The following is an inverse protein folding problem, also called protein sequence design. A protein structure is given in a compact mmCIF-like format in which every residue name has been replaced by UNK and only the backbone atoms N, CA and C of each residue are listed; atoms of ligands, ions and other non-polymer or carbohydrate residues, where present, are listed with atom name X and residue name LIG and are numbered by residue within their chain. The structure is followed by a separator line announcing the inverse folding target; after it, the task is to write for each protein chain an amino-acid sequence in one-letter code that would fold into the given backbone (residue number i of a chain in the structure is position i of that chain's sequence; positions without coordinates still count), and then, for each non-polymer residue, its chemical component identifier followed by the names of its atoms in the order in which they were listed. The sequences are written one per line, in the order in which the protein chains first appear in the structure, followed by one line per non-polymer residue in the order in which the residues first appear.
data_IF_460861501000
#
_entry.id   IF_460861501000
#
_cell.length_a   1.000
_cell.length_b   1.000
_cell.length_c   1.000
_cell.angle_alpha   90.00
_cell.angle_beta   90.00
_cell.angle_gamma   90.00
#
_symmetry.space_group_name_H-M   'P 1'
#
loop_
_entity.id
_entity.type
_entity.pdbx_description
1 polymer ?
#
# COMPACT_ATOMS: atom_id res chain seq x y z
N UNK A 1 -3.76 3.51 -8.34
CA UNK A 1 -5.30 3.63 -8.92
C UNK A 1 -5.91 2.22 -9.46
N UNK A 2 -4.96 1.79 -10.06
CA UNK A 2 -6.05 0.22 -10.20
C UNK A 2 -6.41 -0.60 -9.38
N UNK A 3 -5.43 -1.11 -8.67
CA UNK A 3 -5.68 -1.46 -7.50
C UNK A 3 -6.62 -0.97 -6.13
N UNK A 4 -7.03 -0.04 -5.90
CA UNK A 4 -7.98 1.02 -5.52
C UNK A 4 -8.89 0.62 -6.21
N UNK A 5 -9.20 0.49 -7.19
CA UNK A 5 -10.14 0.65 -7.95
C UNK A 5 -10.80 -0.94 -7.86
N UNK A 6 -9.97 -2.33 -7.50
CA UNK A 6 -10.49 -3.26 -7.43
C UNK A 6 -10.78 -3.39 -6.05
N UNK A 7 -10.71 -2.82 -5.29
CA UNK A 7 -11.03 -3.27 -3.34
C UNK A 7 -12.63 -2.06 -3.87
N UNK A 8 -12.68 -0.74 -4.56
CA UNK A 8 -13.54 -0.16 -4.71
C UNK A 8 -14.42 0.38 -3.19
N UNK A 9 -15.13 1.20 -3.25
CA UNK A 9 -15.41 2.21 -2.07
C UNK A 9 -15.68 1.50 -0.76
N UNK A 10 -15.56 1.47 0.22
CA UNK A 10 -15.54 0.77 1.74
C UNK A 10 -16.76 1.09 2.63
N UNK A 11 -17.40 1.05 3.08
CA UNK A 11 -18.59 1.23 4.26
C UNK A 11 -17.53 1.95 5.28
N UNK A 12 -18.47 2.91 5.94
CA UNK A 12 -17.67 3.77 6.67
C UNK A 12 -17.11 3.69 7.95
N UNK A 13 -17.81 2.21 8.41
CA UNK A 13 -17.22 0.96 9.60
C UNK A 13 -16.22 0.18 8.94
N UNK A 14 -15.66 0.22 7.55
CA UNK A 14 -14.34 -0.97 7.68
C UNK A 14 -13.11 -0.32 7.72
N UNK A 15 -12.50 -0.72 7.75
CA UNK A 15 -10.88 -0.33 7.27
C UNK A 15 -10.26 -0.62 6.66
N UNK A 16 -9.08 0.21 5.80
CA UNK A 16 -8.52 -0.50 4.80
C UNK A 16 -6.96 -1.00 5.28
N UNK A 17 -6.19 -2.04 4.64
CA UNK A 17 -4.59 -1.95 4.86
C UNK A 17 -3.70 -1.76 3.91
N UNK A 18 -2.93 -0.76 3.86
CA UNK A 18 -1.60 -1.13 2.80
C UNK A 18 -0.47 -0.92 3.32
N UNK A 19 0.02 -2.25 2.48
CA UNK A 19 1.54 -2.63 3.23
C UNK A 19 2.75 -2.22 2.21
N UNK A 20 3.50 -1.55 2.53
CA UNK A 20 4.61 -1.09 1.99
C UNK A 20 4.57 0.48 1.64
N UNK A 21 4.77 1.85 2.47
CA UNK A 21 4.90 3.17 1.96
C UNK A 21 6.47 3.32 1.07
N UNK A 22 6.32 2.55 0.13
CA UNK A 22 8.02 2.92 -0.68
C UNK A 22 7.05 3.99 -1.87
N UNK A 23 7.73 4.67 -2.88
CA UNK A 23 7.00 5.95 -4.08
C UNK A 23 5.34 4.54 -4.66
N UNK A 24 5.47 3.70 -4.63
CA UNK A 24 3.72 3.37 -5.51
C UNK A 24 2.70 3.43 -4.47
N UNK A 25 3.54 2.70 -2.71
CA UNK A 25 2.06 3.04 -1.25
C UNK A 25 1.79 4.46 -1.49
N UNK A 26 2.97 5.14 -1.02
CA UNK A 26 2.02 6.66 -0.95
C UNK A 26 1.69 7.02 -1.69
N UNK A 27 1.61 6.59 -2.95
CA UNK A 27 0.69 7.62 -3.85
C UNK A 27 -0.63 6.76 -3.71
N UNK A 28 -0.45 5.60 -3.15
CA UNK A 28 -1.76 4.69 -3.17
C UNK A 28 -2.38 5.06 -1.62
N UNK A 29 -1.56 5.60 -1.01
CA UNK A 29 -2.24 6.20 0.56
C UNK A 29 -2.86 7.84 -0.29
N UNK A 30 -2.04 8.46 -0.67
CA UNK A 30 -2.44 10.40 -1.30
C UNK A 30 -4.14 9.63 -2.28
N UNK A 31 -4.44 8.73 -3.17
CA UNK A 31 -5.71 8.18 -3.31
C UNK A 31 -6.55 7.51 -2.85
N UNK A 32 -6.44 6.86 -1.55
CA UNK A 32 -6.86 6.48 -0.67
C UNK A 32 -8.50 6.75 -0.71
N UNK A 33 -8.43 7.98 -0.51
CA UNK A 33 -9.74 8.54 0.24
C UNK A 33 -10.53 8.70 -0.93
N UNK A 34 -10.18 9.23 -1.92
CA UNK A 34 -10.79 9.98 -3.11
C UNK A 34 -10.81 8.50 -3.69
N UNK A 35 -10.79 7.31 -3.49
CA UNK A 35 -10.88 6.28 -4.28
C UNK A 35 -12.01 5.14 -3.44
N UNK A 36 -11.35 5.15 -2.29
CA UNK A 36 -12.09 3.97 -1.58
C UNK A 36 -12.70 4.74 -0.33
N UNK A 37 -12.94 6.40 -0.32
CA UNK A 37 -13.84 6.67 0.64
C UNK A 37 -12.72 6.75 2.28
N UNK A 38 -12.18 6.05 2.26
CA UNK A 38 -11.54 5.78 3.83
C UNK A 38 -9.85 6.16 3.75
N UNK A 39 -9.28 6.44 4.72
CA UNK A 39 -8.00 6.96 5.14
C UNK A 39 -7.62 5.37 5.37
N UNK A 40 -5.95 4.75 4.75
CA UNK A 40 -5.45 3.25 5.46
C UNK A 40 -4.72 3.54 6.60
N UNK A 41 -4.80 2.31 6.98
CA UNK A 41 -3.96 1.60 7.86
C UNK A 41 -2.45 1.68 7.19
N UNK A 42 -1.50 2.26 7.48
CA UNK A 42 0.05 1.51 6.83
C UNK A 42 0.62 0.95 7.56
N UNK A 43 1.48 -0.24 7.00
CA UNK A 43 2.27 -0.78 7.51
C UNK A 43 3.60 -0.80 6.46
N UNK A 44 4.44 -0.36 7.35
CA UNK A 44 6.13 -0.63 7.03
C UNK A 44 7.29 -0.76 7.48
N UNK A 45 8.11 -1.44 7.14
CA UNK A 45 8.99 -1.50 8.25
C UNK A 45 10.17 -0.11 8.71
N UNK A 46 10.16 0.35 7.77
CA UNK A 46 10.63 1.84 7.78
C UNK A 46 10.09 3.23 8.70
N UNK A 47 10.44 3.27 9.80
CA UNK A 47 9.74 4.67 10.72
C UNK A 47 9.85 6.21 9.25
N UNK A 48 10.94 6.56 8.62
CA UNK A 48 10.63 7.53 7.99
C UNK A 48 9.68 7.27 6.68
N UNK A 49 9.14 6.19 6.58
CA UNK A 49 8.56 5.87 5.22
C UNK A 49 7.20 5.60 6.23
N UNK A 50 6.51 5.13 7.48
CA UNK A 50 5.60 4.91 8.43
C UNK A 50 5.01 7.05 8.52
N UNK A 51 6.01 7.48 8.73
CA UNK A 51 5.87 9.05 8.94
C UNK A 51 5.25 9.63 7.83
N UNK A 52 6.03 9.44 6.80
CA UNK A 52 5.71 10.02 5.25
C UNK A 52 4.05 9.55 4.63
N UNK A 53 3.96 8.14 5.24
CA UNK A 53 2.32 7.95 5.18
C UNK A 53 1.54 8.72 5.87
N UNK A 54 1.52 9.02 7.31
CA UNK A 54 1.01 9.66 7.84
C UNK A 54 0.78 11.23 7.13
N UNK A 55 1.88 11.62 6.91
CA UNK A 55 1.86 13.16 6.26
C UNK A 55 0.96 13.20 4.88
N UNK A 56 1.01 11.52 4.16
CA UNK A 56 0.27 12.09 3.32
C UNK A 56 -1.17 11.25 3.21
N UNK A 57 -1.61 11.35 4.61
CA UNK A 57 -3.09 11.35 4.69
C UNK A 57 -3.27 9.69 5.68
N UNK A 58 -2.72 9.01 5.74
CA UNK A 58 -2.67 7.50 6.31
C UNK A 58 -3.23 7.86 7.55
N UNK A 59 -4.46 7.05 8.18
CA UNK A 59 -5.09 6.83 9.36
C UNK A 59 -3.84 6.87 10.89
N UNK A 60 -3.04 5.69 11.00
CA UNK A 60 -2.16 5.51 11.46
C UNK A 60 -1.30 4.61 10.54
N UNK A 61 -0.14 4.41 11.11
CA UNK A 61 1.42 3.60 10.73
C UNK A 61 2.00 2.70 11.44
N UNK A 62 2.21 1.57 11.48
CA UNK A 62 2.40 0.85 12.56
C UNK A 62 3.90 -0.39 12.01
N UNK A 63 4.53 -0.73 12.60
CA UNK A 63 5.92 -1.74 11.77
C UNK A 63 5.46 -3.12 12.25
N UNK A 64 5.20 -3.64 11.01
CA UNK A 64 4.61 -4.81 11.07
C UNK A 64 5.51 -6.22 11.75
N UNK A 65 6.80 -5.50 11.92
CA UNK A 65 7.46 -6.67 12.96
C UNK A 65 7.57 -6.54 14.34
N UNK A 66 6.70 -5.45 15.16
CA UNK A 66 6.44 -5.76 16.07
C UNK A 66 5.85 -6.70 16.84
N UNK A 67 6.52 -7.17 17.94
CA UNK A 67 5.52 -8.16 18.16
C UNK A 67 4.10 -8.19 18.92
N UNK A 68 3.14 -8.95 18.40
CA UNK A 68 1.39 -8.50 18.70
C UNK A 68 1.26 -7.89 17.33
N UNK A 69 1.87 -7.12 16.82
CA UNK A 69 1.08 -6.14 15.72
C UNK A 69 0.14 -6.56 14.74
N UNK A 70 0.06 -7.55 14.03
CA UNK A 70 -1.16 -8.17 13.90
C UNK A 70 -2.16 -8.50 14.75
N UNK A 71 -2.24 -8.86 16.02
CA UNK A 71 -2.75 -8.79 16.96
C UNK A 71 -3.36 -7.34 17.75
N UNK A 72 -2.79 -6.70 17.35
CA UNK A 72 -2.92 -5.43 17.46
C UNK A 72 -4.24 -4.67 16.83
N UNK A 73 -3.92 -4.94 15.51
CA UNK A 73 -4.16 -4.64 14.38
C UNK A 73 -6.15 -5.20 14.59
N UNK A 74 -5.78 -6.39 14.39
CA UNK A 74 -7.37 -7.10 14.20
C UNK A 74 -7.98 -7.02 15.79
N UNK A 75 -7.39 -6.70 17.11
CA UNK A 75 -8.25 -6.01 17.84
C UNK A 75 -8.59 -4.75 17.69
N UNK A 76 -8.13 -3.68 17.16
CA UNK A 76 -8.76 -2.78 16.98
C UNK A 76 -9.52 -2.19 15.79
N UNK A 77 -9.26 -3.49 14.42
CA UNK A 77 -10.47 -3.03 13.81
C UNK A 77 -11.53 -4.44 13.38
N UNK A 78 -10.98 -5.20 14.21
CA UNK A 78 -12.06 -5.99 13.63
C UNK A 78 -11.41 -7.07 12.34
N UNK A 79 -10.13 -6.94 12.25
CA UNK A 79 -9.99 -7.17 10.55
C UNK A 79 -10.36 -5.91 9.64
N UNK A 80 -9.23 -5.89 8.38
CA UNK A 80 -9.79 -4.71 7.67
C UNK A 80 -10.29 -5.88 6.67
N UNK A 81 -11.28 -4.63 5.96
CA UNK A 81 -12.35 -5.42 4.88
C UNK A 81 -11.30 -5.22 3.36
N UNK A 82 -10.22 -4.80 3.26
CA UNK A 82 -9.11 -4.48 1.94
C UNK A 82 -7.88 -4.63 2.50
N UNK A 83 -7.02 -5.50 1.89
CA UNK A 83 -5.61 -5.20 1.99
C UNK A 83 -4.68 -5.03 0.72
N UNK A 84 -4.05 -3.64 0.43
CA UNK A 84 -3.33 -3.77 -0.56
C UNK A 84 -1.71 -3.79 -0.09
N UNK A 85 -0.91 -4.89 -0.71
CA UNK A 85 0.61 -5.03 -0.67
C UNK A 85 0.89 -4.51 -1.88
N UNK A 86 1.66 -3.40 -1.11
CA UNK A 86 2.71 -2.70 -2.57
C UNK A 86 4.18 -2.91 -2.10
N UNK A 87 4.67 -4.01 -1.68
CA UNK A 87 6.04 -4.56 -1.35
C UNK A 87 5.74 -5.73 -1.82
N UNK A 88 5.10 -6.55 -1.87
CA UNK A 88 4.69 -8.14 -2.45
C UNK A 88 6.11 -9.07 -2.27
N UNK A 89 6.28 -9.04 -1.02
CA UNK A 89 7.27 -10.09 -0.17
C UNK A 89 6.37 -11.08 -0.10
N UNK A 90 6.95 -12.15 0.49
CA UNK A 90 6.10 -13.43 1.40
C UNK A 90 5.46 -12.71 2.69
N UNK A 91 6.40 -12.42 3.68
CA UNK A 91 6.17 -12.15 5.05
C UNK A 91 4.85 -10.28 4.66
N UNK A 92 5.31 -9.54 3.65
CA UNK A 92 4.22 -8.67 3.52
C UNK A 92 3.18 -8.60 3.30
N UNK A 93 2.66 -10.25 2.22
CA UNK A 93 1.71 -11.19 1.70
C UNK A 93 0.78 -11.21 3.05
N UNK A 94 1.75 -12.51 3.92
CA UNK A 94 1.03 -12.78 4.96
C UNK A 94 0.60 -12.21 5.81
N UNK A 95 1.14 -10.91 6.37
CA UNK A 95 0.08 -9.65 7.11
C UNK A 95 -0.23 -8.94 6.34
N UNK A 96 -0.40 -8.87 5.13
CA UNK A 96 -1.94 -8.45 4.60
C UNK A 96 -2.93 -9.80 4.85
N UNK A 97 -2.59 -10.56 4.50
CA UNK A 97 -3.62 -11.94 4.49
C UNK A 97 -4.18 -11.95 5.27
N UNK A 98 -3.05 -12.16 6.63
CA UNK A 98 -4.07 -12.28 8.16
C UNK A 98 -4.49 -11.34 8.66
N UNK A 99 -4.71 -10.08 8.24
CA UNK A 99 -4.97 -8.89 8.73
C UNK A 99 -6.95 -8.80 8.14
N UNK A 100 -7.31 -9.90 7.12
CA UNK A 100 -8.36 -9.68 6.06
C UNK A 100 -9.76 -10.47 7.28
N UNK A 101 -10.49 -9.26 7.66
CA UNK A 101 -11.62 -10.14 8.36
C UNK A 101 -12.56 -10.85 7.05
N UNK A 102 -13.98 -11.48 7.42
CA UNK A 102 -14.44 -12.41 7.18
C UNK A 102 -15.57 -11.29 5.74
N UNK A 103 -15.19 -12.01 4.37
CA UNK A 103 -15.63 -11.44 3.28
C UNK A 103 -14.46 -10.17 2.64
N UNK A 104 -12.85 -10.31 3.61
CA UNK A 104 -12.15 -9.02 3.17
C UNK A 104 -11.82 -9.51 1.70
N UNK A 105 -11.20 -8.43 0.98
CA UNK A 105 -10.06 -8.58 -0.01
C UNK A 105 -8.87 -7.95 -0.40
N UNK A 106 -7.69 -8.81 -0.66
CA UNK A 106 -6.36 -8.51 -0.94
C UNK A 106 -6.33 -8.33 -2.17
N UNK A 107 -5.76 -6.69 -2.00
CA UNK A 107 -4.77 -6.75 -4.04
C UNK A 107 -3.44 -6.72 -3.64
N UNK A 108 -2.71 -7.55 -4.39
CA UNK A 108 -0.91 -7.69 -4.24
C UNK A 108 -0.32 -6.93 -5.86
N UNK A 109 0.45 -5.79 -5.33
CA UNK A 109 0.67 -5.01 -6.46
C UNK A 109 2.28 -5.00 -6.62
N UNK A 110 3.17 -5.28 -5.37
CA UNK A 110 4.56 -5.38 -5.07
C UNK A 110 4.94 -6.35 -5.67
N UNK A 111 6.38 -6.23 -5.93
CA UNK A 111 6.58 -7.16 -7.25
C UNK A 111 8.64 -7.49 -6.58
N UNK A 112 8.74 -7.29 -5.39
CA UNK A 112 9.87 -7.88 -4.52
C UNK A 112 10.47 -9.52 -4.20
N UNK A 113 8.97 -10.28 -4.81
CA UNK A 113 9.23 -11.67 -4.97
C UNK A 113 9.08 -12.37 -3.60
N UNK A 114 9.01 -14.05 -4.23
CA UNK A 114 9.41 -14.40 -3.30
C UNK A 114 8.06 -15.77 -2.69
N UNK A 115 7.84 -16.12 -1.41
CA UNK A 115 6.83 -17.36 -1.82
C UNK A 115 5.90 -17.05 -0.50
N UNK A 116 4.46 -16.60 -0.03
CA UNK A 116 3.84 -17.08 0.72
C UNK A 116 2.59 -18.16 1.08
N UNK A 117 2.35 -18.49 2.17
CA UNK A 117 1.62 -19.77 2.30
C UNK A 117 0.28 -19.49 3.17
N UNK A 118 -0.69 -19.94 2.57
CA UNK A 118 -2.28 -19.52 3.10
C UNK A 118 -2.79 -20.59 3.37
N UNK A 119 -3.39 -20.70 4.33
CA UNK A 119 -4.14 -21.60 5.03
C UNK A 119 -5.51 -21.64 4.36
N UNK A 120 -6.11 -22.56 2.99
CA UNK A 120 -7.08 -23.02 2.33
C UNK A 120 -8.44 -22.80 3.25
N UNK A 121 -8.43 -23.34 4.28
CA UNK A 121 -9.43 -23.53 4.91
C UNK A 121 -9.92 -22.18 5.90
N UNK A 122 -8.93 -21.08 6.34
CA UNK A 122 -8.81 -20.15 6.82
C UNK A 122 -9.42 -19.18 5.38
N UNK A 123 -9.09 -19.51 3.94
CA UNK A 123 -9.75 -18.92 3.02
C UNK A 123 -10.66 -19.13 2.66
N UNK A 124 -11.07 -20.45 2.82
CA UNK A 124 -12.74 -20.51 2.78
C UNK A 124 -13.84 -19.92 3.71
N UNK A 125 -13.14 -20.54 5.27
CA UNK A 125 -14.61 -20.10 6.15
C UNK A 125 -14.53 -18.34 6.26
N UNK A 126 -13.42 -17.49 6.20
CA UNK A 126 -13.49 -16.81 5.66
C UNK A 126 -14.34 -15.68 4.33
N UNK A 127 -14.24 -16.63 3.85
CA UNK A 127 -14.93 -16.00 2.14
C UNK A 127 -13.52 -14.64 1.60
N UNK A 128 -12.42 -15.41 2.01
CA UNK A 128 -11.48 -14.14 1.33
C UNK A 128 -11.51 -14.31 -0.27
N UNK A 129 -10.68 -12.66 -0.79
CA UNK A 129 -10.53 -12.56 -2.38
C UNK A 129 -9.02 -12.55 -2.52
N UNK A 130 -8.08 -12.65 -3.28
CA UNK A 130 -6.92 -12.45 -3.08
C UNK A 130 -6.94 -12.55 -4.96
N UNK A 131 -6.51 -10.86 -5.10
CA UNK A 131 -6.23 -10.56 -6.66
C UNK A 131 -4.94 -9.75 -7.48
N UNK A 132 -3.75 -9.84 -8.23
CA UNK A 132 -3.17 -9.34 -8.29
C UNK A 132 -3.35 -8.14 -8.97
N UNK A 133 -2.34 -6.91 -9.13
CA UNK A 133 -2.64 -5.95 -10.02
C UNK A 133 -1.12 -5.40 -10.95
N UNK A 134 -1.33 -6.02 -11.59
CA UNK A 134 -0.20 -5.25 -12.32
C UNK A 134 -0.99 -3.94 -13.12
N UNK A 135 0.35 -3.22 -13.06
CA UNK A 135 0.16 -1.54 -13.65
C UNK A 135 -1.30 -1.13 -13.78
N UNK A 136 -1.68 -0.37 -15.03
CA UNK A 136 -3.11 0.24 -15.28
C UNK A 136 -3.40 0.36 -16.90
N UNK A 137 -4.43 0.60 -17.07
CA UNK A 137 -5.19 0.32 -18.43
C UNK A 137 -4.45 2.24 -18.99
N UNK A 138 -5.06 2.24 -20.06
CA UNK A 138 -5.15 3.74 -20.67
C UNK A 138 -6.22 4.61 -20.05
N UNK A 139 -7.75 3.97 -20.17
CA UNK A 139 -8.80 4.32 -19.42
C UNK A 139 -8.50 4.71 -18.19
N UNK A 140 -7.68 3.54 -17.19
CA UNK A 140 -7.83 4.27 -15.86
C UNK A 140 -6.50 5.16 -15.61
N UNK A 141 -5.65 5.34 -16.13
CA UNK A 141 -4.76 6.51 -16.39
C UNK A 141 -5.34 8.07 -16.71
N UNK A 142 -6.31 7.96 -17.72
CA UNK A 142 -7.22 9.37 -17.85
C UNK A 142 -8.17 9.53 -16.38
N UNK A 143 -8.90 8.71 -16.25
CA UNK A 143 -9.72 8.72 -14.97
C UNK A 143 -8.96 9.53 -13.37
N UNK A 144 -7.14 8.72 -13.52
CA UNK A 144 -6.34 9.14 -12.78
C UNK A 144 -6.32 10.41 -12.74
N UNK A 145 -5.81 11.27 -13.79
CA UNK A 145 -5.46 12.13 -14.50
C UNK A 145 -6.69 13.35 -13.91
N UNK A 146 -8.02 12.94 -14.62
CA UNK A 146 -9.24 13.67 -13.93
C UNK A 146 -9.42 13.69 -12.82
N UNK A 147 -9.14 12.91 -12.06
CA UNK A 147 -9.41 12.86 -10.29
C UNK A 147 -8.26 13.90 -9.50
N UNK A 148 -7.38 13.57 -10.27
CA UNK A 148 -5.96 14.87 -10.00
C UNK A 148 -6.53 16.15 -9.89
N UNK A 149 -7.06 16.37 -11.19
CA UNK A 149 -6.93 17.60 -11.78
C UNK A 149 -8.47 18.19 -10.38
N UNK A 150 -9.32 17.25 -10.53
CA UNK A 150 -10.22 17.57 -9.60
C UNK A 150 -10.04 17.96 -8.16
N UNK A 151 -8.84 17.17 -7.47
CA UNK A 151 -8.99 16.45 -5.99
C UNK A 151 -7.31 16.85 -5.45
N UNK A 152 -7.54 18.21 -4.69
CA UNK A 152 -5.91 18.13 -4.03
C UNK A 152 -5.29 17.37 -3.46
N UNK A 153 -4.41 16.10 -4.28
CA UNK A 153 -3.57 15.62 -3.52
C UNK A 153 -3.01 15.73 -2.85
N UNK A 154 -2.10 14.80 -1.89
CA UNK A 154 -0.65 14.90 -1.38
C UNK A 154 0.27 14.93 -2.12
N UNK A 155 1.01 15.80 -2.22
CA UNK A 155 2.21 15.74 -2.89
C UNK A 155 3.20 14.78 -2.28
N UNK A 156 3.58 13.75 -3.51
CA UNK A 156 4.63 12.89 -3.32
C UNK A 156 5.98 13.22 -2.83
N UNK A 157 6.69 12.76 -1.82
CA UNK A 157 7.68 13.11 -1.29
C UNK A 157 8.79 13.29 -2.73
N UNK A 158 10.08 13.95 -3.21
CA UNK A 158 10.80 13.73 -4.70
C UNK A 158 12.20 14.47 -3.60
N UNK A 159 12.52 13.45 -4.14
CA UNK A 159 14.46 14.48 -3.81
C UNK A 159 14.75 14.11 -5.82
N UNK A 160 15.15 15.66 -6.34
CA UNK A 160 15.53 15.46 -7.58
C UNK A 160 17.52 14.91 -7.37
N UNK A 161 18.14 14.43 -8.31
CA UNK A 161 19.96 13.97 -8.13
C UNK A 161 20.79 14.48 -9.91
N UNK A 162 21.39 14.77 -9.98
CA UNK A 162 21.95 14.87 -11.24
C UNK A 162 21.73 13.35 -11.96
N UNK A 163 21.73 13.29 -13.13
CA UNK A 163 21.08 12.09 -13.98
C UNK A 163 23.16 11.56 -13.83
N UNK A 164 24.17 11.96 -13.61
CA UNK A 164 25.65 11.52 -13.60
C UNK A 164 25.66 10.72 -12.12
N UNK A 165 24.47 11.03 -10.94
CA UNK A 165 24.88 10.15 -9.85
C UNK A 165 23.40 8.61 -9.81
N UNK A 166 23.03 8.05 -11.38
CA UNK A 166 22.45 7.37 -11.33
C UNK A 166 22.89 5.93 -10.58
N UNK A 167 23.83 5.67 -10.86
CA UNK A 167 24.45 4.81 -10.25
C UNK A 167 24.11 4.47 -8.46
N UNK A 168 24.47 5.87 -8.26
CA UNK A 168 24.10 6.11 -6.51
C UNK A 168 22.65 5.92 -5.90
N UNK A 169 21.81 6.66 -6.77
CA UNK A 169 20.71 6.59 -6.85
C UNK A 169 19.50 5.25 -7.07
N UNK A 170 20.48 4.56 -7.69
CA UNK A 170 19.97 3.03 -7.83
C UNK A 170 20.18 1.74 -6.30
N UNK A 171 21.62 2.21 -5.90
CA UNK A 171 21.92 1.19 -5.01
C UNK A 171 20.94 2.44 -3.53
N UNK A 172 20.70 3.47 -3.18
CA UNK A 172 20.06 4.39 -2.57
C UNK A 172 19.09 3.26 -2.70
N UNK A 173 17.95 3.20 -3.60
CA UNK A 173 16.50 2.38 -3.84
C UNK A 173 16.95 1.21 -3.28
N UNK A 174 18.04 0.62 -3.74
CA UNK A 174 18.20 -1.43 -3.24
C UNK A 174 18.09 -1.26 -1.60
N UNK A 175 19.16 -0.40 -1.09
CA UNK A 175 19.29 -0.62 0.07
C UNK A 175 18.48 0.16 1.49
N UNK A 176 17.03 0.19 0.22
CA UNK A 176 15.43 1.01 0.82
C UNK A 176 15.20 2.17 1.75
N UNK A 177 16.80 3.16 1.21
CA UNK A 177 16.87 4.69 2.05
C UNK A 177 16.08 5.31 1.37
N UNK A 178 15.53 5.37 -0.01
CA UNK A 178 14.31 6.07 -0.60
C UNK A 178 13.22 6.18 0.36
N UNK A 179 12.80 7.74 0.56
CA UNK A 179 10.49 7.87 0.73
C UNK A 179 10.75 8.82 -0.33
N UNK A 180 9.66 8.18 -1.05
CA UNK A 180 8.67 8.45 -2.33
C UNK A 180 9.96 8.09 -3.27
N UNK A 181 10.57 9.27 -3.95
CA UNK A 181 11.11 9.02 -5.40
C UNK A 181 12.17 9.79 -5.93
N UNK A 182 13.13 9.09 -6.63
CA UNK A 182 14.10 9.90 -7.14
C UNK A 182 13.84 10.16 -8.49
N UNK A 183 14.04 11.84 -8.72
CA UNK A 183 14.17 12.10 -10.21
C UNK A 183 15.43 12.04 -10.68
N UNK A 184 15.99 11.79 -11.19
CA UNK A 184 17.46 12.09 -12.19
C UNK A 184 16.58 13.15 -12.94
N UNK A 185 17.93 14.52 -12.90
CA UNK A 185 17.96 15.53 -14.32
C UNK A 185 19.02 15.36 -15.03
N UNK A 186 19.00 15.76 -16.19
CA UNK A 186 19.61 15.91 -17.26
C UNK A 186 20.70 16.95 -17.28
#
# INVERSE_FOLDING_TARGET
YSALKKIGRLADHHSSLFVGAGGVGLNGVALAKAVTGQAPIVADLDPAKREAALRMGAKTAIDPREDGALKALLKATGGVMAAVDFAGSGPSFEFAYGSLRKGGHMVSVGLLGGVATLSLGIHVMKALRVSGSYVGSLAELQELIALAQKTSLPALPIAAKPLAQATEALQMLKDGQVVGRIVLDA
#
